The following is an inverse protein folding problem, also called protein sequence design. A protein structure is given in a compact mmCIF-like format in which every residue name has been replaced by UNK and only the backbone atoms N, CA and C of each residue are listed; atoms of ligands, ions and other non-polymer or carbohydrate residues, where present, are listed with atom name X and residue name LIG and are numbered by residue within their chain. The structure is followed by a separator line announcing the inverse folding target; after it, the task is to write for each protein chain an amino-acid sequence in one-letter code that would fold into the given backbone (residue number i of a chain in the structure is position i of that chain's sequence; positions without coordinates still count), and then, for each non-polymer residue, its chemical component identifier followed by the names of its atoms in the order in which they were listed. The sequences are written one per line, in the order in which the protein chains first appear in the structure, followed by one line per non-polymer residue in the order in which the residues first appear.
data_IF_631148875598
#
_entry.id   IF_631148875598
#
_cell.length_a   1.000
_cell.length_b   1.000
_cell.length_c   1.000
_cell.angle_alpha   90.00
_cell.angle_beta   90.00
_cell.angle_gamma   90.00
#
_symmetry.space_group_name_H-M   'P 1'
#
loop_
_entity.id
_entity.type
_entity.pdbx_description
1 polymer ?
#
# COMPACT_ATOMS: atom_id res chain seq x y z
N UNK A 1 -25.95 35.45 -15.89
CA UNK A 1 -25.47 33.82 -17.14
C UNK A 1 -24.46 33.38 -16.15
N UNK A 2 -24.79 32.10 -16.63
CA UNK A 2 -23.87 31.02 -15.99
C UNK A 2 -22.97 30.60 -17.17
N UNK A 3 -22.03 29.70 -16.40
CA UNK A 3 -21.35 29.15 -17.89
C UNK A 3 -20.70 28.17 -17.24
N UNK A 4 -20.55 26.79 -18.06
CA UNK A 4 -20.06 25.53 -17.35
C UNK A 4 -18.83 25.05 -18.34
N UNK A 5 -18.14 24.73 -17.24
CA UNK A 5 -16.35 24.17 -18.11
C UNK A 5 -16.28 22.71 -17.95
N UNK A 6 -16.02 21.85 -18.33
CA UNK A 6 -15.52 20.55 -18.53
C UNK A 6 -13.82 20.30 -18.75
N UNK A 7 -13.18 20.31 -17.17
CA UNK A 7 -11.75 19.88 -16.93
C UNK A 7 -11.67 18.14 -17.01
N UNK A 8 -10.33 18.16 -17.50
CA UNK A 8 -9.24 16.52 -16.87
C UNK A 8 -9.63 16.59 -15.56
N UNK A 9 -9.94 15.21 -15.43
CA UNK A 9 -9.73 14.68 -13.75
C UNK A 9 -8.68 15.30 -13.72
N UNK A 10 -8.27 15.97 -12.05
CA UNK A 10 -7.03 15.73 -11.83
C UNK A 10 -6.64 14.80 -11.38
N UNK A 11 -5.25 14.88 -11.34
CA UNK A 11 -4.54 13.53 -10.45
C UNK A 11 -4.47 12.24 -11.77
N UNK A 12 -4.55 12.46 -13.25
CA UNK A 12 -4.36 11.41 -13.82
C UNK A 12 -2.61 11.02 -13.67
N UNK A 13 -3.08 10.09 -12.52
CA UNK A 13 -1.81 9.36 -11.91
C UNK A 13 -0.40 9.25 -12.77
N UNK A 14 0.63 9.60 -12.21
CA UNK A 14 2.12 9.24 -13.24
C UNK A 14 2.61 7.28 -12.76
N UNK A 15 2.89 7.17 -13.87
CA UNK A 15 3.58 5.45 -14.20
C UNK A 15 4.78 4.91 -13.89
N UNK A 16 5.30 6.57 -13.74
CA UNK A 16 6.98 5.51 -13.52
C UNK A 16 7.51 5.25 -12.33
N UNK A 17 8.49 4.48 -12.09
CA UNK A 17 8.76 3.49 -11.42
C UNK A 17 9.12 4.45 -10.40
N UNK A 18 9.27 3.63 -9.02
CA UNK A 18 9.30 4.47 -7.40
C UNK A 18 8.41 4.53 -6.55
N UNK A 19 8.79 5.75 -5.98
CA UNK A 19 7.17 6.10 -5.00
C UNK A 19 6.86 7.59 -5.30
N UNK A 20 5.34 7.05 -5.14
CA UNK A 20 4.47 8.18 -5.61
C UNK A 20 3.52 8.26 -4.11
N UNK A 21 3.23 10.14 -4.11
CA UNK A 21 2.01 10.00 -2.54
C UNK A 21 0.84 10.01 -3.63
N UNK A 22 0.39 9.38 -3.16
CA UNK A 22 -1.41 8.60 -3.43
C UNK A 22 -2.35 8.59 -2.44
N UNK A 23 -3.68 9.01 -2.63
CA UNK A 23 -4.73 9.34 -2.03
C UNK A 23 -5.75 7.56 -2.23
N UNK A 24 -6.13 7.52 -1.29
CA UNK A 24 -7.01 6.35 -1.48
C UNK A 24 -8.33 6.51 -1.91
N UNK A 25 -8.67 6.17 -2.70
CA UNK A 25 -9.97 6.10 -3.12
C UNK A 25 -10.98 5.14 -2.96
N UNK A 26 -10.55 4.67 -2.46
CA UNK A 26 -11.21 3.36 -2.25
C UNK A 26 -10.82 1.97 -1.46
N UNK A 27 -11.40 1.12 -0.42
CA UNK A 27 -10.47 0.16 -0.17
C UNK A 27 -11.42 -0.57 0.29
N UNK A 28 -11.77 -1.93 -0.35
CA UNK A 28 -12.40 -3.50 0.26
C UNK A 28 -11.90 -4.24 0.60
N UNK A 29 -12.22 -5.20 1.94
CA UNK A 29 -11.86 -6.46 2.30
C UNK A 29 -12.20 -7.75 1.60
N UNK A 30 -11.72 -8.77 1.21
CA UNK A 30 -11.94 -9.66 0.31
C UNK A 30 -11.40 -10.96 1.28
N UNK A 31 -11.81 -12.07 0.12
CA UNK A 31 -11.37 -13.38 0.67
C UNK A 31 -11.07 -14.05 -0.72
N UNK A 32 -9.49 -14.84 -0.45
CA UNK A 32 -9.23 -15.87 -1.82
C UNK A 32 -8.91 -17.12 -1.74
N UNK A 33 -8.85 -18.00 -1.34
CA UNK A 33 -8.51 -19.50 -0.95
C UNK A 33 -8.55 -19.27 0.43
N UNK A 34 -9.28 -18.96 1.30
CA UNK A 34 -9.69 -19.17 2.65
C UNK A 34 -8.05 -17.95 3.28
N UNK A 35 -7.64 -17.36 2.29
CA UNK A 35 -6.58 -15.83 3.12
C UNK A 35 -7.72 -14.74 2.63
N UNK A 36 -7.42 -13.75 3.93
CA UNK A 36 -8.16 -12.37 3.78
C UNK A 36 -7.51 -11.73 3.40
N UNK A 37 -7.74 -10.81 2.59
CA UNK A 37 -7.06 -9.27 2.14
C UNK A 37 -7.66 -8.59 2.14
N UNK A 38 -7.32 -6.91 2.08
CA UNK A 38 -7.69 -5.60 1.54
C UNK A 38 -7.20 -5.17 0.35
N UNK A 39 -7.93 -4.95 -0.41
CA UNK A 39 -8.33 -4.13 -1.66
C UNK A 39 -7.68 -2.62 -1.81
N UNK A 40 -7.10 -1.95 -2.33
CA UNK A 40 -7.16 -0.23 -1.89
C UNK A 40 -6.42 0.07 -3.33
N UNK A 41 -7.36 1.17 -3.99
CA UNK A 41 -7.66 1.62 -4.82
C UNK A 41 -6.93 3.67 -4.91
N UNK A 42 -6.05 3.92 -5.69
CA UNK A 42 -5.93 5.46 -5.51
C UNK A 42 -6.35 6.54 -6.61
N UNK A 43 -6.53 7.89 -6.45
CA UNK A 43 -7.20 8.50 -6.94
C UNK A 43 -6.18 8.68 -8.10
N UNK A 44 -6.78 8.95 -9.51
CA UNK A 44 -5.94 9.31 -10.72
C UNK A 44 -5.44 7.68 -11.23
N UNK A 45 -5.61 6.78 -10.87
CA UNK A 45 -5.40 5.39 -11.43
C UNK A 45 -6.88 4.57 -11.71
N UNK A 46 -6.77 3.38 -12.51
CA UNK A 46 -7.92 2.72 -13.17
C UNK A 46 -8.65 1.77 -12.06
N UNK A 47 -9.74 1.22 -12.09
CA UNK A 47 -10.01 0.00 -11.34
C UNK A 47 -9.48 -1.82 -11.34
N UNK A 48 -8.92 -1.56 -12.40
CA UNK A 48 -8.01 -2.49 -12.32
C UNK A 48 -6.59 -2.46 -12.08
N UNK A 49 -5.98 -1.20 -11.39
CA UNK A 49 -4.93 -1.01 -10.86
C UNK A 49 -5.06 -0.90 -9.27
N UNK A 50 -4.78 -1.99 -8.42
CA UNK A 50 -4.79 -1.85 -6.80
C UNK A 50 -3.99 -2.43 -6.09
N UNK A 51 -3.97 -2.23 -4.91
CA UNK A 51 -2.99 -2.81 -4.23
C UNK A 51 -3.79 -3.46 -3.24
N UNK A 52 -3.30 -4.84 -3.20
CA UNK A 52 -3.86 -6.14 -2.57
C UNK A 52 -2.68 -6.49 -1.40
N UNK A 53 -3.03 -6.51 -0.29
CA UNK A 53 -2.66 -6.60 0.55
C UNK A 53 -3.10 -7.93 1.68
N UNK A 54 -2.44 -9.23 1.99
CA UNK A 54 -2.92 -10.45 2.64
C UNK A 54 -2.86 -9.86 4.02
N UNK A 55 -3.94 -10.40 4.48
CA UNK A 55 -3.67 -10.51 5.99
C UNK A 55 -2.28 -11.34 6.84
N UNK A 56 -1.70 -11.34 7.50
CA UNK A 56 -0.46 -11.85 7.97
C UNK A 56 -0.11 -11.95 9.48
N UNK A 57 -0.51 -13.06 10.10
CA UNK A 57 -0.28 -12.96 11.77
C UNK A 57 1.15 -13.21 11.75
N UNK A 58 1.47 -12.36 13.04
CA UNK A 58 2.93 -12.62 13.25
C UNK A 58 3.31 -13.09 14.59
N UNK A 59 4.46 -13.12 15.27
CA UNK A 59 4.67 -13.94 16.62
C UNK A 59 3.71 -14.01 17.94
N UNK A 60 3.35 -12.65 18.08
CA UNK A 60 2.45 -12.61 18.91
C UNK A 60 0.87 -12.67 18.65
N UNK A 61 0.50 -13.56 17.59
CA UNK A 61 -1.09 -13.42 17.04
C UNK A 61 -1.72 -12.14 17.04
N UNK A 62 -0.71 -11.47 16.62
CA UNK A 62 -1.44 -10.37 15.76
C UNK A 62 -1.74 -10.30 14.47
N UNK A 63 -2.17 -9.13 13.50
CA UNK A 63 -2.56 -9.39 12.17
C UNK A 63 -1.31 -7.90 11.92
N UNK A 64 -0.43 -7.77 11.40
CA UNK A 64 0.28 -6.93 11.20
C UNK A 64 0.37 -6.19 9.92
N UNK A 65 0.08 -6.97 9.12
CA UNK A 65 0.56 -6.36 7.83
C UNK A 65 -0.80 -5.51 7.30
N UNK A 66 -2.36 -5.72 7.27
CA UNK A 66 -3.03 -4.70 7.38
C UNK A 66 -3.26 -3.62 8.16
N UNK A 67 -3.34 -4.52 9.49
CA UNK A 67 -2.54 -3.10 10.78
C UNK A 67 -1.65 -2.29 10.22
N UNK A 68 -0.69 -2.80 9.79
CA UNK A 68 0.26 -1.37 9.03
C UNK A 68 -0.15 -0.64 8.11
N UNK A 69 -0.81 -1.14 7.18
CA UNK A 69 -1.12 -0.43 6.51
C UNK A 69 -2.24 1.17 6.32
N UNK A 70 -3.17 0.25 7.52
CA UNK A 70 -4.31 1.19 8.48
C UNK A 70 -2.92 2.34 9.32
N UNK A 71 -2.16 1.97 9.57
CA UNK A 71 -1.34 2.51 10.97
C UNK A 71 -0.84 3.59 10.20
N UNK A 72 0.23 3.37 8.94
CA UNK A 72 0.48 4.29 7.95
C UNK A 72 -0.01 5.15 6.98
N UNK A 73 -1.36 4.79 7.02
CA UNK A 73 -2.57 6.03 6.52
C UNK A 73 -2.96 6.99 7.52
N UNK A 74 -2.70 6.34 8.57
CA UNK A 74 -2.87 7.19 9.80
C UNK A 74 -4.42 7.26 9.92
N UNK A 75 -5.21 6.09 9.60
CA UNK A 75 -7.04 5.29 9.55
C UNK A 75 -7.27 4.71 10.63
N UNK A 76 -8.25 5.09 10.97
CA UNK A 76 -9.02 4.78 12.41
C UNK A 76 -8.45 4.66 13.45
N UNK A 77 -7.23 5.43 13.80
CA UNK A 77 -6.63 5.16 15.10
C UNK A 77 -7.31 6.18 16.15
N UNK A 78 -8.15 5.45 17.39
CA UNK A 78 -8.68 5.94 17.89
C UNK A 78 -7.87 5.51 19.87
N UNK A 79 -6.73 4.92 19.62
CA UNK A 79 -6.18 4.88 20.91
C UNK A 79 -5.19 4.46 21.09
N UNK A 80 -4.27 4.35 22.27
CA UNK A 80 -3.03 3.71 22.72
C UNK A 80 -3.61 3.25 23.88
N UNK A 81 -3.27 1.94 24.15
CA UNK A 81 -3.00 1.20 25.18
C UNK A 81 -1.60 1.05 25.43
N UNK A 82 -0.99 0.60 26.86
CA UNK A 82 0.05 0.22 27.05
C UNK A 82 -0.20 -0.83 27.81
N UNK A 83 0.97 -1.89 27.23
CA UNK A 83 1.25 -3.20 27.91
C UNK A 83 1.73 -3.01 28.92
N UNK A 84 1.63 -4.34 29.80
CA UNK A 84 2.72 -4.43 30.99
C UNK A 84 4.23 -4.87 30.69
N UNK A 85 4.51 -5.27 29.59
CA UNK A 85 5.66 -4.96 29.03
C UNK A 85 6.35 -3.81 28.21
N UNK A 86 5.41 -2.67 28.48
CA UNK A 86 6.25 -1.32 27.97
C UNK A 86 6.33 -0.87 26.69
N UNK A 87 5.16 -2.23 26.17
CA UNK A 87 4.86 -1.43 24.91
C UNK A 87 3.49 -1.02 24.30
N UNK A 88 3.77 -0.15 23.23
CA UNK A 88 2.45 0.68 22.74
C UNK A 88 1.71 0.10 22.15
N UNK A 89 0.63 -0.14 22.52
CA UNK A 89 -0.66 -1.15 21.98
C UNK A 89 -1.58 0.02 20.89
N UNK A 90 -1.62 -0.41 19.82
CA UNK A 90 -2.43 0.96 19.00
C UNK A 90 -3.58 0.25 18.57
N UNK A 91 -4.74 1.05 19.34
CA UNK A 91 -6.20 0.62 19.11
C UNK A 91 -6.74 1.23 17.48
N UNK A 92 -7.47 1.05 16.98
CA UNK A 92 -7.53 1.41 15.93
C UNK A 92 -9.25 0.57 15.29
N UNK A 93 -9.79 1.52 14.61
CA UNK A 93 -11.06 0.82 13.89
C UNK A 93 -10.51 0.68 12.36
N UNK A 94 -11.19 -0.72 12.52
CA UNK A 94 -10.52 -0.80 10.68
C UNK A 94 -11.11 -0.98 9.74
N UNK A 95 -12.52 -0.65 9.83
CA UNK A 95 -13.44 -0.30 8.91
C UNK A 95 -12.69 -0.27 7.48
N UNK A 96 -12.92 -0.48 6.17
CA UNK A 96 -12.18 -0.50 5.04
C UNK A 96 -12.54 1.14 5.08
N UNK A 97 -13.53 1.59 4.82
CA UNK A 97 -13.83 3.07 4.57
C UNK A 97 -13.02 4.25 5.53
N UNK A 98 -12.47 3.82 6.68
CA UNK A 98 -11.61 4.78 7.15
C UNK A 98 -9.85 5.18 6.37
N UNK A 99 -9.75 4.43 5.19
CA UNK A 99 -8.88 4.62 4.71
C UNK A 99 -9.23 5.33 3.69
N UNK A 100 -10.51 5.97 3.34
CA UNK A 100 -10.85 6.44 1.75
C UNK A 100 -10.69 8.04 2.35
N UNK A 101 -9.65 8.48 1.50
CA UNK A 101 -9.09 10.25 1.48
C UNK A 101 -8.13 10.50 2.04
N UNK A 102 -7.50 8.73 2.84
CA UNK A 102 -6.07 9.21 3.27
C UNK A 102 -5.00 8.97 1.94
N UNK A 103 -3.92 9.77 2.83
CA UNK A 103 -2.32 9.68 1.90
C UNK A 103 -1.28 8.58 2.57
N UNK A 104 -0.71 7.72 1.33
CA UNK A 104 0.34 7.22 1.70
C UNK A 104 1.28 7.21 0.26
N UNK A 105 2.48 6.78 1.08
CA UNK A 105 3.38 6.49 -0.35
C UNK A 105 3.66 5.04 -0.98
N UNK A 106 3.63 5.32 -1.87
CA UNK A 106 3.10 4.22 -2.97
C UNK A 106 4.39 3.65 -3.66
N UNK A 107 5.11 2.38 -3.52
CA UNK A 107 6.20 2.06 -4.57
C UNK A 107 6.10 0.98 -6.04
N UNK A 108 6.00 1.79 -6.90
CA UNK A 108 5.62 1.43 -8.32
C UNK A 108 6.55 0.82 -8.51
N UNK A 109 6.87 -0.34 -9.46
CA UNK A 109 7.82 -1.53 -10.05
C UNK A 109 7.08 -1.72 -11.53
N UNK A 110 8.15 -2.21 -12.38
CA UNK A 110 7.77 -2.80 -13.48
C UNK A 110 8.01 -4.49 -13.07
N UNK A 111 7.01 -4.73 -14.42
CA UNK A 111 7.28 -6.43 -14.16
C UNK A 111 6.73 -6.62 -15.99
N UNK A 112 7.72 -6.90 -16.43
CA UNK A 112 7.29 -6.58 -17.68
C UNK A 112 7.13 -5.51 -18.68
N UNK A 113 5.95 -5.72 -19.13
CA UNK A 113 4.78 -4.54 -19.61
C UNK A 113 4.43 -3.72 -18.60
N UNK A 114 4.18 -4.70 -17.61
CA UNK A 114 2.79 -4.06 -16.65
C UNK A 114 3.31 -3.08 -15.39
N UNK A 115 2.67 -2.36 -15.03
CA UNK A 115 3.55 -1.42 -13.72
C UNK A 115 2.79 -2.06 -12.90
N UNK A 116 3.71 -2.27 -11.28
CA UNK A 116 2.56 -3.08 -10.23
C UNK A 116 3.01 -1.99 -8.89
N UNK A 117 2.18 -2.67 -7.88
CA UNK A 117 2.15 -1.71 -6.52
C UNK A 117 2.97 -2.90 -5.87
N UNK A 118 3.73 -2.33 -5.06
CA UNK A 118 4.43 -2.98 -4.01
C UNK A 118 3.16 -3.04 -2.98
N UNK A 119 3.67 -4.08 -2.45
CA UNK A 119 2.30 -4.13 -1.29
C UNK A 119 2.64 -3.74 0.13
N UNK A 120 3.73 -3.39 0.34
CA UNK A 120 4.26 -2.28 1.24
C UNK A 120 4.68 -0.93 1.09
N UNK A 121 3.26 -0.33 1.64
CA UNK A 121 3.46 1.26 1.72
C UNK A 121 4.23 2.08 2.75
N UNK A 122 4.72 3.67 2.57
CA UNK A 122 5.36 4.06 3.65
C UNK A 122 4.60 5.19 4.08
N UNK A 123 4.32 5.95 5.00
CA UNK A 123 3.65 6.90 6.24
C UNK A 123 4.07 7.99 5.64
N UNK A 124 3.45 9.10 5.21
CA UNK A 124 3.66 10.47 4.90
C UNK A 124 3.78 10.72 6.39
N UNK A 125 4.18 11.90 6.28
CA UNK A 125 4.27 12.89 8.09
C UNK A 125 3.30 13.27 8.45
N UNK A 126 2.49 12.77 9.02
CA UNK A 126 1.71 12.73 9.99
C UNK A 126 1.99 12.70 12.27
N UNK A 127 1.03 13.63 12.75
CA UNK A 127 0.58 12.85 14.00
C UNK A 127 -0.41 12.97 14.06
N UNK A 128 -0.59 11.93 15.65
CA UNK A 128 -1.64 11.49 16.16
C UNK A 128 -1.53 11.22 17.65
N UNK A 129 -3.02 10.39 18.22
CA UNK A 129 -2.92 10.50 19.53
C UNK A 129 -1.84 9.76 20.11
N UNK A 130 -1.35 9.09 19.23
CA UNK A 130 -0.16 7.59 19.18
C UNK A 130 1.22 7.62 18.91
N UNK A 131 1.62 8.70 17.82
CA UNK A 131 2.79 8.52 17.36
C UNK A 131 2.86 9.65 16.18
N UNK A 132 4.27 10.09 15.79
CA UNK A 132 4.53 11.38 14.97
C UNK A 132 5.14 11.08 14.34
N UNK A 133 5.01 10.96 13.20
CA UNK A 133 5.48 10.06 12.03
C UNK A 133 6.27 11.65 10.80
N UNK A 134 7.68 11.59 11.58
CA UNK A 134 8.97 12.76 11.10
C UNK A 134 9.56 12.07 9.48
N UNK A 135 10.21 13.08 8.62
CA UNK A 135 10.48 12.92 7.63
C UNK A 135 11.61 11.73 7.73
N UNK A 136 12.38 11.78 8.74
CA UNK A 136 13.15 10.67 9.45
C UNK A 136 12.74 9.57 9.10
N UNK A 137 11.18 9.26 9.74
CA UNK A 137 10.70 7.91 9.89
C UNK A 137 9.93 7.72 8.44
N UNK A 138 9.89 8.79 7.92
CA UNK A 138 8.97 8.52 6.32
C UNK A 138 10.16 8.07 5.51
N UNK A 139 11.63 8.09 5.72
CA UNK A 139 12.87 7.62 4.69
C UNK A 139 13.05 6.33 5.36
N UNK A 140 12.83 5.96 6.80
CA UNK A 140 13.24 4.59 7.57
C UNK A 140 11.97 3.41 6.90
N UNK A 141 10.94 3.86 6.48
CA UNK A 141 9.87 3.02 6.35
C UNK A 141 9.78 2.51 4.48
N UNK A 142 10.55 4.18 3.91
CA UNK A 142 10.80 3.83 2.54
C UNK A 142 11.76 3.05 2.39
N UNK A 143 12.68 2.78 3.32
CA UNK A 143 14.23 2.09 2.80
C UNK A 143 13.78 0.77 3.31
N UNK A 144 12.52 0.55 4.42
CA UNK A 144 12.08 -1.05 4.49
C UNK A 144 11.61 -1.44 3.53
N UNK A 145 10.63 -0.91 3.05
CA UNK A 145 9.56 -1.03 2.35
C UNK A 145 10.47 -1.50 0.42
N UNK A 146 11.47 -0.99 0.27
CA UNK A 146 12.46 -0.68 -0.71
C UNK A 146 13.14 -1.81 -0.52
N UNK A 147 13.95 -2.20 0.52
CA UNK A 147 14.27 -3.44 0.79
C UNK A 147 13.67 -4.82 0.79
N UNK A 148 12.85 -4.55 1.04
CA UNK A 148 11.65 -5.88 0.73
C UNK A 148 11.42 -6.32 -0.63
N UNK A 149 11.60 -4.77 -1.28
CA UNK A 149 11.16 -5.36 -2.84
C UNK A 149 12.14 -5.74 -3.17
N UNK A 150 13.72 -5.45 -2.90
CA UNK A 150 15.40 -5.79 -3.57
C UNK A 150 15.23 -7.50 -2.94
N UNK A 151 14.81 -7.94 -1.74
CA UNK A 151 14.91 -8.96 -1.59
C UNK A 151 14.16 -10.21 -1.98
N UNK A 152 12.57 -9.87 -1.93
CA UNK A 152 11.57 -10.88 -1.89
C UNK A 152 11.16 -10.62 -3.07
N UNK A 153 10.75 -9.43 -4.08
CA UNK A 153 9.92 -9.29 -5.26
C UNK A 153 10.71 -9.23 -6.41
N UNK A 154 11.78 -8.57 -6.50
CA UNK A 154 13.28 -8.31 -7.73
C UNK A 154 13.61 -9.64 -8.12
N UNK A 155 14.29 -10.41 -7.18
CA UNK A 155 14.77 -11.81 -7.27
C UNK A 155 13.60 -12.66 -8.39
N UNK A 156 12.24 -12.88 -8.29
CA UNK A 156 10.94 -13.52 -8.69
C UNK A 156 10.64 -12.42 -10.09
N UNK A 157 11.07 -11.45 -10.03
CA UNK A 157 10.80 -10.76 -11.52
C UNK A 157 12.14 -11.09 -12.38
N UNK A 158 13.25 -11.07 -11.93
CA UNK A 158 14.60 -11.41 -12.81
C UNK A 158 14.54 -13.20 -13.60
N UNK A 159 13.77 -13.46 -12.12
CA UNK A 159 14.01 -14.89 -13.10
C UNK A 159 12.71 -15.38 -13.84
N UNK A 160 11.24 -14.48 -13.64
CA UNK A 160 10.35 -14.56 -14.70
C UNK A 160 10.51 -13.96 -16.01
N UNK A 161 11.25 -12.92 -16.23
CA UNK A 161 11.53 -12.48 -17.29
C UNK A 161 12.52 -13.10 -18.13
N UNK A 162 13.12 -13.90 -17.18
CA UNK A 162 14.25 -14.96 -18.16
C UNK A 162 13.46 -16.16 -18.58
N UNK A 163 12.26 -16.34 -17.88
CA UNK A 163 11.43 -17.92 -18.21
C UNK A 163 10.87 -16.55 -19.55
N UNK A 164 10.40 -15.62 -19.14
CA UNK A 164 9.56 -14.97 -20.78
C UNK A 164 10.28 -14.74 -21.72
N UNK A 165 11.59 -14.57 -21.62
CA UNK A 165 13.11 -14.50 -22.65
C UNK A 165 12.60 -15.61 -23.20
N UNK A 166 13.10 -17.10 -22.93
CA UNK A 166 13.11 -18.07 -23.14
C UNK A 166 12.14 -18.85 -23.87
N UNK A 167 10.68 -18.37 -23.39
CA UNK A 167 9.53 -19.00 -24.05
C UNK A 167 8.37 -17.97 -23.98
N UNK A 168 8.86 -17.21 -24.90
CA UNK A 168 7.90 -15.82 -25.12
C UNK A 168 6.40 -16.44 -26.13
N UNK A 169 6.36 -17.81 -26.96
CA UNK A 169 5.64 -18.49 -27.16
C UNK A 169 4.73 -19.32 -26.77
N UNK A 170 5.13 -19.60 -25.59
CA UNK A 170 4.47 -20.68 -24.83
C UNK A 170 3.55 -19.71 -24.13
N UNK A 171 3.57 -18.61 -23.37
CA UNK A 171 3.00 -17.74 -22.02
C UNK A 171 2.15 -17.09 -22.60
N UNK A 172 0.71 -17.32 -22.39
CA UNK A 172 -0.30 -16.00 -22.75
C UNK A 172 -0.35 -14.85 -21.97
N UNK A 173 -0.69 -13.87 -22.22
CA UNK A 173 -0.38 -12.56 -21.54
C UNK A 173 -1.81 -12.02 -22.13
#
# INVERSE_FOLDING_TARGET
MSRTLTLPKKGTGQWNEGWHECTISKAAYGEWNESKYIDVWFEGYPDNFNMRTYAKIGKNDEEFAIGNLFRFANAGISDELESAEGETIIKMNDDADELVGKQVNVFFYKSGKFTRILNQVAPMEFENVVETISTDDVQYWKGRAEKYFIDRIKPKLETTDEVVEANLEDIPF
#
